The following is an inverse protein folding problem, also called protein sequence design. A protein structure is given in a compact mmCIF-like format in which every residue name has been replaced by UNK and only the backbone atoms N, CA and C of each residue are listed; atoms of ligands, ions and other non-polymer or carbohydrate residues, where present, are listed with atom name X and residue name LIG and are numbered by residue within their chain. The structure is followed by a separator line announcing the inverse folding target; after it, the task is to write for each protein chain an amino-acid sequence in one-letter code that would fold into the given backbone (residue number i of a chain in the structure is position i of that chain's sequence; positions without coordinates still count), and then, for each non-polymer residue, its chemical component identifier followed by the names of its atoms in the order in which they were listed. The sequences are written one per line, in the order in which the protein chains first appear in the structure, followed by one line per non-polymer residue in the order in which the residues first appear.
data_IF_383163290891
#
_entry.id   IF_383163290891
#
_cell.length_a   1.000
_cell.length_b   1.000
_cell.length_c   1.000
_cell.angle_alpha   90.00
_cell.angle_beta   90.00
_cell.angle_gamma   90.00
#
_symmetry.space_group_name_H-M   'P 1'
#
loop_
_entity.id
_entity.type
_entity.pdbx_description
1 polymer ?
#
# COMPACT_ATOMS: atom_id res chain seq x y z
N UNK A 1 -5.82 16.89 -15.35
CA UNK A 1 -4.63 15.38 -14.57
C UNK A 1 -3.59 16.26 -13.70
N UNK A 2 -3.66 16.43 -12.90
CA UNK A 2 -2.20 16.73 -11.96
C UNK A 2 -1.12 16.19 -12.25
N UNK A 3 -0.42 16.83 -13.67
CA UNK A 3 0.66 15.91 -13.82
C UNK A 3 2.12 16.04 -13.31
N UNK A 4 1.88 16.79 -12.04
CA UNK A 4 3.12 16.93 -11.08
C UNK A 4 2.95 16.92 -9.91
N UNK A 5 3.87 16.00 -9.41
CA UNK A 5 3.98 15.98 -8.18
C UNK A 5 3.44 17.10 -6.85
N UNK A 6 3.17 16.66 -5.57
CA UNK A 6 2.96 18.01 -4.62
C UNK A 6 3.78 18.09 -3.58
N UNK A 7 4.85 16.79 -3.41
CA UNK A 7 6.26 16.69 -2.38
C UNK A 7 7.58 17.55 -3.23
N UNK A 8 7.15 18.02 -3.81
CA UNK A 8 8.31 18.78 -4.73
C UNK A 8 9.58 18.03 -5.08
N UNK A 9 9.05 16.77 -5.93
CA UNK A 9 9.67 15.78 -6.70
C UNK A 9 9.42 15.89 -8.09
N UNK A 10 10.31 15.59 -9.12
CA UNK A 10 9.55 15.51 -10.30
C UNK A 10 8.72 13.93 -10.10
N UNK A 11 7.47 13.97 -9.45
CA UNK A 11 6.86 12.59 -10.12
C UNK A 11 5.21 13.31 -10.24
N UNK A 12 4.88 12.19 -10.33
CA UNK A 12 3.23 12.40 -10.67
C UNK A 12 2.36 12.63 -9.46
N UNK A 13 1.21 13.27 -9.10
CA UNK A 13 0.42 13.67 -8.53
C UNK A 13 0.32 12.27 -7.67
N UNK A 14 -0.72 11.13 -8.45
CA UNK A 14 -0.83 9.97 -7.85
C UNK A 14 0.22 9.24 -6.94
N UNK A 15 1.31 9.37 -7.77
CA UNK A 15 2.73 8.93 -6.79
C UNK A 15 2.85 9.61 -5.57
N UNK A 16 2.75 10.66 -5.56
CA UNK A 16 2.91 11.41 -4.20
C UNK A 16 1.40 11.55 -3.01
N UNK A 17 0.49 11.26 -3.83
CA UNK A 17 -0.79 10.44 -3.00
C UNK A 17 -0.68 9.13 -2.25
N UNK A 18 -0.29 8.09 -3.09
CA UNK A 18 0.29 6.73 -2.36
C UNK A 18 1.38 6.95 -1.68
N UNK A 19 2.55 7.69 -2.07
CA UNK A 19 3.47 7.76 -0.65
C UNK A 19 3.00 8.48 0.30
N UNK A 20 2.15 9.08 0.69
CA UNK A 20 1.67 9.45 1.72
C UNK A 20 0.57 8.83 2.24
N UNK A 21 0.05 7.61 1.66
CA UNK A 21 -1.00 6.79 1.79
C UNK A 21 -0.36 5.36 2.36
N UNK A 22 1.06 5.27 1.76
CA UNK A 22 1.92 3.99 2.66
C UNK A 22 2.78 4.86 4.03
N UNK A 23 2.84 6.02 4.27
CA UNK A 23 3.13 6.89 5.75
C UNK A 23 2.23 6.61 6.54
N UNK A 24 0.60 6.56 6.04
CA UNK A 24 -0.79 6.84 6.66
C UNK A 24 -0.90 5.39 7.21
N UNK A 25 -0.48 4.37 6.48
CA UNK A 25 -1.41 2.82 6.71
C UNK A 25 -1.30 2.04 7.83
N UNK A 26 0.08 2.38 8.12
CA UNK A 26 0.99 1.69 8.84
C UNK A 26 0.38 2.06 10.31
N UNK A 27 0.20 3.73 10.66
CA UNK A 27 -0.03 4.17 12.14
C UNK A 27 -1.92 3.61 11.98
N UNK A 28 -2.69 3.48 11.10
CA UNK A 28 -3.83 3.43 10.88
C UNK A 28 -4.29 2.00 11.51
N UNK A 29 -3.16 0.85 10.54
CA UNK A 29 -3.39 -0.56 11.31
C UNK A 29 -3.02 -0.44 12.46
N UNK A 30 -1.84 0.11 13.30
CA UNK A 30 -1.61 0.51 14.52
C UNK A 30 -2.75 0.57 15.46
N UNK A 31 -3.26 1.44 15.09
CA UNK A 31 -4.39 2.44 15.58
C UNK A 31 -5.66 0.84 15.64
N UNK A 32 -5.82 0.34 14.71
CA UNK A 32 -6.86 -0.82 14.19
C UNK A 32 -6.76 -2.08 15.33
N UNK A 33 -5.19 -2.13 15.38
CA UNK A 33 -5.19 -3.12 17.02
C UNK A 33 -5.09 -3.01 17.88
N UNK A 34 -4.83 -1.76 18.81
CA UNK A 34 -5.10 -1.24 19.54
C UNK A 34 -6.66 -1.22 19.74
N UNK A 35 -7.58 -0.70 19.14
CA UNK A 35 -9.04 -0.94 19.13
C UNK A 35 -9.74 -2.31 19.73
N UNK A 36 -8.89 -3.13 19.38
CA UNK A 36 -8.94 -4.57 19.57
C UNK A 36 -8.81 -5.03 20.79
N UNK A 37 -7.34 -5.19 20.91
CA UNK A 37 -6.48 -5.54 22.21
C UNK A 37 -6.55 -4.39 23.87
N UNK A 38 -6.90 -3.13 23.52
CA UNK A 38 -7.26 -2.89 24.67
C UNK A 38 -8.74 -2.17 24.53
N UNK A 39 -9.33 -1.49 23.98
CA UNK A 39 -10.51 -1.30 23.53
C UNK A 39 -11.82 -2.22 23.48
N UNK A 40 -11.28 -3.66 23.31
CA UNK A 40 -12.45 -4.82 22.99
C UNK A 40 -13.28 -3.60 21.65
N UNK A 41 -13.11 -2.96 21.31
CA UNK A 41 -13.60 -2.46 20.06
C UNK A 41 -13.83 -3.29 18.50
N UNK A 42 -14.23 -4.63 18.60
CA UNK A 42 -14.30 -5.67 17.59
C UNK A 42 -15.13 -4.55 16.51
N UNK A 43 -16.35 -4.11 16.31
CA UNK A 43 -17.14 -3.61 15.61
C UNK A 43 -15.91 -2.32 15.15
N UNK A 44 -15.30 -1.36 15.66
CA UNK A 44 -14.51 -0.43 15.13
C UNK A 44 -13.51 -0.61 13.95
N UNK A 45 -12.88 -1.79 14.71
CA UNK A 45 -11.59 -2.70 14.17
C UNK A 45 -12.26 -2.95 12.58
N UNK A 46 -13.33 -3.70 12.82
CA UNK A 46 -14.39 -3.65 11.24
C UNK A 46 -14.15 -3.23 10.43
N UNK A 47 -14.81 -1.62 10.66
CA UNK A 47 -15.51 -0.83 9.95
C UNK A 47 -14.20 -0.36 9.58
N UNK A 48 -13.02 -0.06 10.44
CA UNK A 48 -11.94 0.67 9.97
C UNK A 48 -11.40 0.14 8.67
N UNK A 49 -10.95 -1.57 9.02
CA UNK A 49 -10.62 -2.29 7.67
C UNK A 49 -11.43 -2.23 6.57
N UNK A 50 -12.39 -2.58 6.93
CA UNK A 50 -13.76 -2.59 5.42
C UNK A 50 -13.24 -0.75 4.91
N UNK A 51 -13.33 0.26 5.59
CA UNK A 51 -13.13 1.71 5.29
C UNK A 51 -11.53 1.79 4.51
N UNK A 52 -10.69 0.87 4.98
CA UNK A 52 -9.56 1.30 4.33
C UNK A 52 -8.88 0.31 3.25
N UNK A 53 -9.84 -1.02 3.38
CA UNK A 53 -9.83 -1.68 2.44
C UNK A 53 -10.37 -1.16 1.09
N UNK A 54 -11.73 -0.84 0.84
CA UNK A 54 -12.28 -0.09 -0.06
C UNK A 54 -11.63 1.21 -0.49
N UNK A 55 -10.92 1.95 0.43
CA UNK A 55 -10.50 3.49 -0.35
C UNK A 55 -8.77 3.18 -0.79
N UNK A 56 -8.23 1.79 0.12
CA UNK A 56 -7.06 1.72 -0.54
C UNK A 56 -7.22 0.88 -1.92
N UNK A 57 -8.13 -0.27 -2.06
CA UNK A 57 -8.49 -0.59 -3.42
C UNK A 57 -8.40 0.77 -4.71
N UNK A 58 -9.57 1.44 -4.24
CA UNK A 58 -9.89 2.65 -5.12
C UNK A 58 -8.73 3.16 -5.36
N UNK A 59 -7.64 3.62 -4.51
CA UNK A 59 -6.54 4.20 -4.80
C UNK A 59 -5.75 3.43 -5.43
N UNK A 60 -4.99 2.40 -5.44
CA UNK A 60 -4.35 1.21 -5.77
C UNK A 60 -4.94 0.97 -7.50
N UNK A 61 -6.14 0.76 -7.38
CA UNK A 61 -6.51 0.61 -9.13
C UNK A 61 -6.38 2.32 -10.10
N UNK A 62 -6.39 3.47 -9.41
CA UNK A 62 -6.30 4.50 -9.59
C UNK A 62 -5.18 4.76 -10.11
N UNK A 63 -3.88 4.26 -9.10
CA UNK A 63 -2.30 4.21 -9.34
C UNK A 63 -2.16 3.56 -10.30
N UNK A 64 -2.61 2.80 -10.88
CA UNK A 64 -1.81 1.52 -12.03
C UNK A 64 -2.72 1.99 -13.04
N UNK A 65 -3.67 2.51 -13.09
CA UNK A 65 -3.86 3.65 -13.83
C UNK A 65 -3.86 4.78 -14.69
N UNK A 66 -3.11 5.93 -13.78
CA UNK A 66 -2.36 6.37 -13.58
C UNK A 66 -0.79 6.66 -14.35
N UNK A 67 -0.31 5.39 -13.70
CA UNK A 67 1.32 4.99 -14.12
C UNK A 67 1.51 4.39 -15.55
N UNK A 68 0.45 3.07 -15.62
CA UNK A 68 0.15 2.45 -16.99
C UNK A 68 -0.03 3.11 -18.17
N UNK A 69 -1.88 3.42 -18.18
CA UNK A 69 -2.67 3.99 -19.12
C UNK A 69 -1.46 5.78 -19.15
N UNK A 70 -1.52 6.10 -18.42
CA UNK A 70 -1.62 7.57 -18.60
C UNK A 70 -0.47 8.04 -18.80
N UNK A 71 0.60 7.37 -18.11
CA UNK A 71 2.02 7.88 -18.23
C UNK A 71 2.90 6.72 -19.24
N UNK A 72 2.15 5.41 -19.23
CA UNK A 72 2.90 4.53 -20.21
C UNK A 72 3.82 3.68 -19.50
N UNK A 73 3.97 3.57 -18.00
CA UNK A 73 5.21 3.11 -16.87
C UNK A 73 5.63 4.15 -16.05
N UNK A 74 6.20 3.66 -15.11
CA UNK A 74 7.17 4.15 -14.22
C UNK A 74 8.29 4.93 -14.94
N UNK A 75 8.99 3.93 -16.12
CA UNK A 75 10.71 5.14 -16.28
C UNK A 75 9.99 6.14 -17.07
N UNK A 76 8.42 6.54 -17.67
CA UNK A 76 8.49 7.78 -18.29
C UNK A 76 8.36 8.51 -17.69
N UNK A 77 7.75 8.38 -16.07
CA UNK A 77 7.79 9.50 -15.12
C UNK A 77 8.86 9.92 -14.78
N UNK A 78 10.09 8.68 -14.29
CA UNK A 78 11.39 8.96 -14.04
C UNK A 78 12.41 9.68 -15.63
N UNK A 79 11.55 9.86 -16.31
CA UNK A 79 12.31 10.19 -17.54
C UNK A 79 11.76 11.97 -17.40
N UNK A 80 10.94 12.35 -17.00
CA UNK A 80 10.88 13.89 -16.22
C UNK A 80 11.40 14.30 -15.81
N UNK A 81 12.91 13.74 -15.49
CA UNK A 81 14.05 14.77 -14.42
C UNK A 81 15.11 14.97 -15.63
N UNK A 82 14.39 14.85 -16.99
CA UNK A 82 15.82 15.08 -17.83
C UNK A 82 17.49 14.76 -17.43
N UNK A 83 17.52 13.64 -17.09
CA UNK A 83 18.61 13.07 -16.84
C UNK A 83 19.22 13.24 -18.45
N UNK A 84 20.93 13.11 -18.22
CA UNK A 84 21.54 12.57 -19.77
C UNK A 84 21.06 11.09 -19.73
N UNK A 85 20.91 10.57 -21.10
CA UNK A 85 20.89 9.05 -21.15
C UNK A 85 21.74 8.22 -20.28
N UNK A 86 23.12 8.21 -20.39
CA UNK A 86 23.96 6.99 -19.56
C UNK A 86 23.45 7.45 -18.42
N UNK A 87 22.82 8.60 -17.63
CA UNK A 87 22.56 8.67 -15.98
C UNK A 87 21.29 8.03 -16.22
N UNK A 88 20.30 8.20 -17.19
CA UNK A 88 19.22 7.67 -16.99
C UNK A 88 18.97 6.36 -17.11
N UNK A 89 19.64 5.35 -18.11
CA UNK A 89 20.32 4.28 -17.69
C UNK A 89 20.34 3.67 -16.76
N UNK A 90 21.78 4.05 -15.97
CA UNK A 90 22.22 3.50 -14.66
C UNK A 90 20.71 4.02 -13.68
N UNK A 91 20.12 5.27 -13.72
CA UNK A 91 18.82 5.15 -12.70
C UNK A 91 17.95 3.94 -12.56
N UNK A 92 17.43 3.53 -13.74
CA UNK A 92 16.51 2.96 -14.13
C UNK A 92 17.09 1.47 -13.43
N UNK A 93 18.29 1.43 -13.80
CA UNK A 93 18.91 -0.20 -13.23
C UNK A 93 19.21 -0.11 -12.23
N UNK A 94 19.80 0.88 -11.37
CA UNK A 94 19.87 0.95 -10.16
C UNK A 94 18.04 0.69 -9.33
N UNK A 95 17.11 1.23 -9.60
CA UNK A 95 15.75 1.57 -9.37
C UNK A 95 14.73 0.39 -9.34
N UNK A 96 15.42 -0.50 -10.61
CA UNK A 96 14.32 -1.83 -10.71
C UNK A 96 14.31 -2.89 -9.71
N UNK A 97 15.40 -3.27 -8.77
CA UNK A 97 15.22 -4.37 -7.88
C UNK A 97 14.08 -3.95 -6.95
N UNK A 98 14.32 -2.81 -6.73
CA UNK A 98 13.30 -1.85 -5.59
C UNK A 98 12.14 -2.00 -5.71
N UNK A 99 11.46 -1.62 -6.83
CA UNK A 99 10.53 -1.86 -7.74
C UNK A 99 9.84 -3.37 -7.71
N UNK A 100 10.60 -4.26 -7.81
CA UNK A 100 10.15 -5.81 -7.91
C UNK A 100 10.12 -6.54 -6.69
N UNK A 101 10.79 -6.02 -5.84
CA UNK A 101 11.17 -6.23 -4.16
C UNK A 101 9.37 -5.58 -3.91
N UNK A 102 9.31 -4.55 -4.04
CA UNK A 102 7.68 -3.83 -3.41
C UNK A 102 6.59 -4.58 -4.13
N UNK A 103 7.06 -4.92 -5.75
CA UNK A 103 5.65 -5.79 -6.14
C UNK A 103 5.37 -6.84 -5.47
N UNK A 104 6.55 -7.63 -4.74
CA UNK A 104 5.92 -8.73 -4.14
C UNK A 104 5.18 -8.53 -3.21
N UNK A 105 5.56 -7.29 -2.32
CA UNK A 105 3.92 -7.70 -1.39
C UNK A 105 3.44 -6.53 -1.10
N UNK A 106 3.23 -5.55 -2.55
CA UNK A 106 1.96 -5.24 -2.75
C UNK A 106 1.66 -5.86 -3.62
N UNK A 107 1.64 -6.83 -4.53
CA UNK A 107 0.85 -8.56 -4.75
C UNK A 107 0.13 -9.22 -3.93
N UNK A 108 1.20 -9.54 -2.81
CA UNK A 108 0.20 -10.42 -1.78
C UNK A 108 -0.29 -9.50 -1.03
N UNK A 109 -0.41 -8.65 -0.55
CA UNK A 109 -0.94 -7.52 0.30
C UNK A 109 -2.45 -7.27 -0.08
N UNK A 110 -3.09 -7.32 -1.32
CA UNK A 110 -4.44 -7.29 -1.36
C UNK A 110 -4.96 -8.62 -1.29
N UNK A 111 -4.18 -9.70 -1.80
CA UNK A 111 -4.66 -11.40 -1.44
C UNK A 111 -4.47 -11.63 0.12
N UNK A 112 -3.92 -10.97 0.86
CA UNK A 112 -3.94 -11.63 2.20
C UNK A 112 -4.75 -10.82 2.75
N UNK A 113 -5.03 -9.58 2.79
CA UNK A 113 -6.00 -8.78 3.55
C UNK A 113 -7.48 -8.61 3.00
N UNK A 114 -7.30 -8.92 1.57
CA UNK A 114 -9.23 -9.63 1.13
C UNK A 114 -9.58 -10.98 1.64
N UNK A 115 -8.33 -12.03 1.61
CA UNK A 115 -9.09 -13.09 2.34
C UNK A 115 -9.11 -12.92 3.98
N UNK A 116 -8.84 -12.38 4.82
CA UNK A 116 -8.48 -11.96 5.98
C UNK A 116 -9.76 -11.60 6.18
N UNK A 117 -10.24 -10.48 5.44
CA UNK A 117 -12.01 -9.77 5.58
C UNK A 117 -12.70 -10.38 5.43
N UNK A 118 -12.46 -11.26 3.90
CA UNK A 118 -14.02 -12.07 3.71
C UNK A 118 -13.99 -13.22 4.42
N UNK A 119 -12.94 -14.00 5.14
CA UNK A 119 -13.24 -15.02 5.71
C UNK A 119 -13.74 -14.66 7.46
N UNK A 120 -13.27 -12.94 7.97
CA UNK A 120 -13.28 -12.26 9.05
C UNK A 120 -15.40 -11.95 8.87
N UNK A 121 -15.84 -11.46 7.47
CA UNK A 121 -17.52 -11.44 7.86
C UNK A 121 -17.87 -12.80 7.35
N UNK A 122 -17.13 -14.03 6.84
CA UNK A 122 -18.20 -15.38 7.10
C UNK A 122 -18.28 -15.72 8.16
N UNK A 123 -16.99 -15.85 9.17
CA UNK A 123 -17.17 -16.52 10.50
C UNK A 123 -17.37 -15.74 11.69
N UNK A 124 -17.19 -14.13 11.83
CA UNK A 124 -17.79 -13.32 12.43
C UNK A 124 -19.30 -12.64 12.71
N UNK A 125 -19.67 -12.51 11.36
CA UNK A 125 -21.04 -12.01 10.61
C UNK A 125 -20.69 -10.43 11.34
N UNK A 126 -21.68 -9.57 11.81
CA UNK A 126 -22.30 -8.70 11.55
C UNK A 126 -21.78 -7.22 13.27
N UNK A 127 -21.57 -8.56 14.29
CA UNK A 127 -21.41 -8.48 15.78
C UNK A 127 -20.28 -9.46 15.49
N UNK A 128 -18.78 -8.55 15.65
CA UNK A 128 -17.85 -9.58 15.48
C UNK A 128 -17.33 -9.78 17.11
N UNK A 129 -17.50 -11.02 17.76
CA UNK A 129 -16.93 -11.34 19.11
C UNK A 129 -16.19 -12.48 18.99
N UNK A 130 -15.25 -12.58 19.61
CA UNK A 130 -14.21 -13.58 19.70
C UNK A 130 -15.06 -14.96 19.86
N UNK A 131 -14.65 -16.34 19.17
CA UNK A 131 -15.04 -17.02 19.32
C UNK A 131 -13.70 -18.29 18.53
N UNK A 132 -14.64 -19.05 18.30
CA UNK A 132 -13.25 -20.39 17.50
C UNK A 132 -12.63 -19.98 16.37
N UNK A 133 -13.17 -18.59 15.13
CA UNK A 133 -11.95 -18.41 14.25
C UNK A 133 -10.97 -17.71 14.85
N UNK A 134 -10.81 -17.11 16.11
CA UNK A 134 -10.04 -16.03 16.60
C UNK A 134 -8.87 -16.42 16.21
N UNK A 135 -8.14 -17.40 16.68
CA UNK A 135 -6.89 -17.93 16.23
C UNK A 135 -6.43 -17.88 15.13
N UNK A 136 -7.16 -18.07 13.75
CA UNK A 136 -6.93 -18.18 12.53
C UNK A 136 -6.91 -16.86 11.78
N UNK A 137 -8.03 -15.78 12.65
CA UNK A 137 -7.77 -14.48 12.00
C UNK A 137 -6.73 -13.84 13.00
N UNK A 138 -6.43 -13.96 13.82
CA UNK A 138 -5.43 -13.87 14.54
C UNK A 138 -4.11 -14.06 13.46
N UNK A 139 -3.79 -14.62 12.92
CA UNK A 139 -2.57 -15.25 12.47
C UNK A 139 -2.82 -14.67 10.75
N UNK A 140 -4.04 -14.68 10.08
CA UNK A 140 -3.88 -14.06 9.30
C UNK A 140 -3.80 -12.65 9.50
N UNK A 141 -4.27 -12.03 9.97
CA UNK A 141 -4.34 -10.79 10.68
C UNK A 141 -3.26 -10.24 10.54
N UNK A 142 -2.40 -10.92 11.29
CA UNK A 142 -0.33 -11.10 11.77
C UNK A 142 0.63 -10.63 10.34
N UNK A 143 0.00 -12.10 9.61
CA UNK A 143 1.15 -11.89 8.93
C UNK A 143 0.20 -10.88 7.14
N UNK A 144 -1.07 -10.45 7.20
CA UNK A 144 -1.11 -9.39 6.71
C UNK A 144 -0.80 -7.91 6.55
N UNK A 145 -0.90 -7.40 8.21
CA UNK A 145 -0.43 -6.07 9.00
C UNK A 145 1.36 -6.34 8.79
N UNK A 146 1.79 -7.23 9.14
CA UNK A 146 3.56 -7.63 8.31
C UNK A 146 3.89 -7.18 6.74
N UNK A 147 2.78 -8.25 6.14
CA UNK A 147 2.81 -7.95 4.48
C UNK A 147 2.73 -6.63 4.11
N UNK A 148 1.88 -5.55 4.37
CA UNK A 148 1.11 -4.23 4.38
C UNK A 148 2.50 -3.34 5.10
N UNK A 149 2.94 -3.72 5.92
CA UNK A 149 4.18 -2.88 6.10
C UNK A 149 5.34 -3.04 5.69
N UNK A 150 5.64 -3.74 5.34
CA UNK A 150 6.19 -4.18 3.80
C UNK A 150 6.38 -3.87 2.86
N UNK A 151 5.21 -3.89 2.45
CA UNK A 151 4.83 -3.06 0.97
C UNK A 151 5.42 -1.38 1.20
N UNK A 152 5.00 -0.80 2.55
CA UNK A 152 4.87 0.46 2.39
C UNK A 152 5.99 0.71 2.70
N UNK A 153 7.28 -0.15 3.91
CA UNK A 153 8.63 0.34 3.93
C UNK A 153 9.33 0.37 1.95
N UNK A 154 8.93 -0.44 1.47
CA UNK A 154 9.77 -0.71 0.29
C UNK A 154 8.74 -0.23 -1.04
N UNK A 155 7.71 0.05 -0.69
CA UNK A 155 7.54 1.55 -2.12
C UNK A 155 8.26 2.85 -1.32
N UNK A 156 8.35 2.96 0.03
CA UNK A 156 9.15 4.21 -0.08
C UNK A 156 10.50 4.29 0.28
N UNK A 157 11.22 3.11 -0.15
CA UNK A 157 12.29 2.98 -0.92
C UNK A 157 12.87 3.34 -2.30
N UNK A 158 11.16 2.09 -2.98
CA UNK A 158 11.26 2.68 -4.16
C UNK A 158 11.20 3.78 -4.99
N UNK A 159 10.28 4.74 -4.25
CA UNK A 159 9.82 6.14 -4.02
C UNK A 159 11.22 7.47 -4.03
N UNK A 160 11.69 6.89 -3.08
CA UNK A 160 13.24 7.25 -2.16
C UNK A 160 14.32 7.20 -3.56
N UNK A 161 14.41 6.07 -3.77
CA UNK A 161 15.41 5.65 -4.93
C UNK A 161 15.12 6.49 -6.55
N UNK A 162 14.34 6.23 -7.12
CA UNK A 162 13.86 6.43 -8.05
C UNK A 162 13.64 8.02 -7.95
N UNK A 163 13.04 9.10 -7.16
CA UNK A 163 13.08 10.19 -7.03
C UNK A 163 13.23 11.19 -6.32
N UNK A 164 13.93 10.97 -5.09
CA UNK A 164 14.69 11.37 -4.25
C UNK A 164 16.34 11.66 -4.41
N UNK A 165 16.76 10.89 -4.55
CA UNK A 165 18.16 10.46 -4.47
C UNK A 165 18.30 10.37 -6.08
#
# INVERSE_FOLDING_TARGET
MFRTGFLGYPTTFMLDFVVCALVLIVPLLLFSLWLVKFRRNYAGHMKLQLTLGLVLLVAVTAFEVDVQLVHGGWENIVAQQKLPDAEFAAKISAVRPWLLLHLVFAITTPVLWVATIVLALKRFGKNPQPGRHSRAHSLLGWASTIDITLTSVTGLLFYYMAFVR
#
